data_IF_995833577326
#
_entry.id   IF_995833577326
#
_cell.length_a   1.000
_cell.length_b   1.000
_cell.length_c   1.000
_cell.angle_alpha   90.00
_cell.angle_beta   90.00
_cell.angle_gamma   90.00
#
_symmetry.space_group_name_H-M   'P 1'
#
loop_
_entity.id
_entity.type
_entity.pdbx_description
1 polymer ?
#
# COMPACT_ATOMS: atom_id res chain seq x y z
N UNK A 1 13.73 3.98 -13.35
CA UNK A 1 12.98 3.49 -12.79
C UNK A 1 11.81 4.10 -11.69
N UNK A 2 10.50 3.91 -11.70
CA UNK A 2 9.59 4.22 -10.78
C UNK A 2 9.85 3.92 -9.41
N UNK A 3 9.78 4.32 -8.04
CA UNK A 3 10.14 3.48 -6.41
C UNK A 3 8.83 3.07 -6.17
N UNK A 4 8.45 1.74 -6.00
CA UNK A 4 7.12 1.40 -5.78
C UNK A 4 6.36 1.96 -4.31
N UNK A 5 7.00 2.06 -3.72
CA UNK A 5 7.06 3.11 -2.34
C UNK A 5 7.34 4.69 -2.60
N UNK A 6 6.17 5.59 -2.11
CA UNK A 6 6.48 6.87 -2.08
C UNK A 6 6.60 7.86 -0.66
N UNK A 7 7.14 8.43 0.05
CA UNK A 7 7.63 8.81 1.28
C UNK A 7 7.37 10.06 1.03
N UNK A 8 5.99 10.86 1.61
CA UNK A 8 6.26 12.27 1.05
C UNK A 8 5.27 12.85 2.50
N UNK A 9 6.56 13.96 3.07
CA UNK A 9 5.38 14.62 4.39
C UNK A 9 4.06 14.92 4.18
N UNK A 10 3.75 15.43 2.67
CA UNK A 10 2.67 16.41 2.76
C UNK A 10 1.16 15.22 2.76
N UNK A 11 1.45 13.75 2.21
CA UNK A 11 0.88 12.58 2.12
C UNK A 11 0.58 11.85 3.51
N UNK A 12 -0.29 11.78 4.20
CA UNK A 12 -0.25 10.83 5.50
C UNK A 12 0.25 11.15 6.67
N UNK A 13 1.33 11.89 7.05
CA UNK A 13 1.91 12.62 7.45
C UNK A 13 3.25 12.03 7.44
N UNK A 14 3.59 11.83 6.26
CA UNK A 14 5.16 10.98 5.81
C UNK A 14 4.94 9.19 5.74
N UNK A 15 3.87 8.50 5.93
CA UNK A 15 3.68 7.35 5.98
C UNK A 15 4.49 7.09 4.68
N UNK A 16 5.01 5.43 4.40
CA UNK A 16 5.26 4.93 3.55
C UNK A 16 3.97 4.43 2.68
N UNK A 17 4.17 4.77 1.82
CA UNK A 17 2.42 4.60 0.55
C UNK A 17 3.00 3.89 -0.45
N UNK A 18 1.62 3.18 -1.30
CA UNK A 18 2.54 2.72 -2.31
C UNK A 18 2.03 4.15 -3.35
N UNK A 19 2.97 3.82 -4.80
CA UNK A 19 3.42 5.48 -5.33
C UNK A 19 1.89 5.41 -5.97
N UNK A 20 1.53 6.61 -6.19
CA UNK A 20 0.13 6.91 -6.59
C UNK A 20 -0.99 6.78 -6.00
N UNK A 21 -0.71 6.50 -4.68
CA UNK A 21 -2.01 6.27 -3.58
C UNK A 21 -1.74 6.78 -2.66
N UNK A 22 -2.78 6.84 -1.71
CA UNK A 22 -2.79 7.21 -0.20
C UNK A 22 -2.55 5.64 0.81
N UNK A 23 -2.84 5.01 0.19
CA UNK A 23 -2.46 3.57 0.47
C UNK A 23 -0.94 3.30 1.53
N UNK A 24 -1.46 3.21 2.97
CA UNK A 24 0.08 2.81 3.58
C UNK A 24 0.24 1.59 3.45
N UNK A 25 1.69 1.28 3.43
CA UNK A 25 2.40 -0.12 3.25
C UNK A 25 1.90 -0.96 4.15
N UNK A 26 1.60 -0.05 5.54
CA UNK A 26 1.50 -0.73 6.84
C UNK A 26 0.22 -1.94 6.59
N UNK A 27 -1.04 -1.14 6.05
CA UNK A 27 -2.23 -1.90 6.15
C UNK A 27 -1.73 -2.96 4.92
N UNK A 28 -0.79 -3.09 4.12
CA UNK A 28 -0.83 -5.04 3.52
C UNK A 28 -0.43 -5.62 4.37
N UNK A 29 0.52 -5.28 5.32
CA UNK A 29 1.25 -5.76 6.41
C UNK A 29 0.55 -6.33 7.06
N UNK A 30 -0.64 -5.69 7.50
CA UNK A 30 -1.90 -5.82 9.00
C UNK A 30 -2.57 -6.91 8.47
N UNK A 31 -3.22 -7.13 6.90
CA UNK A 31 -3.51 -8.00 6.53
C UNK A 31 -3.08 -9.16 6.29
N UNK A 32 -1.72 -9.12 6.11
CA UNK A 32 -0.75 -10.39 6.33
C UNK A 32 -0.73 -10.86 7.53
N UNK A 33 -0.50 -10.21 8.58
CA UNK A 33 -0.57 -10.62 9.45
C UNK A 33 -1.31 -11.11 9.68
N UNK A 34 -3.03 -10.55 10.03
CA UNK A 34 -4.30 -11.07 9.95
C UNK A 34 -4.92 -12.63 9.73
N UNK A 35 -3.50 -12.96 8.70
CA UNK A 35 -4.11 -13.81 7.96
C UNK A 35 -5.07 -13.75 6.59
N UNK A 36 -5.00 -13.04 6.23
CA UNK A 36 -6.00 -12.51 4.76
C UNK A 36 -4.62 -12.14 3.89
N UNK A 37 -5.18 -12.76 2.58
CA UNK A 37 -4.19 -12.80 1.26
C UNK A 37 -4.21 -11.90 0.81
N UNK A 38 -2.91 -11.38 -0.18
CA UNK A 38 -2.74 -10.36 -1.47
C UNK A 38 -4.01 -10.31 -2.18
N UNK A 39 -5.00 -11.00 -2.46
CA UNK A 39 -5.84 -10.92 -3.49
C UNK A 39 -7.38 -10.20 -2.71
N UNK A 40 -7.67 -10.43 -1.65
CA UNK A 40 -8.51 -9.63 -0.82
C UNK A 40 -8.04 -8.07 -0.26
N UNK A 41 -6.63 -8.19 -0.38
CA UNK A 41 -6.40 -6.84 -0.06
C UNK A 41 -6.09 -6.03 -1.10
N UNK A 42 -6.22 -6.36 -2.41
CA UNK A 42 -6.32 -5.94 -3.78
C UNK A 42 -7.43 -5.87 -4.00
N UNK A 43 -8.75 -5.98 -3.68
CA UNK A 43 -9.93 -6.44 -3.76
C UNK A 43 -10.67 -4.61 -3.01
N UNK A 44 -9.72 -4.76 -1.70
CA UNK A 44 -10.58 -3.61 -1.06
C UNK A 44 -9.80 -2.57 -1.12
N UNK A 45 -8.43 -2.69 -2.02
CA UNK A 45 -7.40 -1.68 -1.82
C UNK A 45 -7.22 -1.47 -3.48
N UNK A 46 -8.44 -1.52 -4.93
CA UNK A 46 -8.10 -1.60 -6.26
C UNK A 46 -7.13 -0.43 -6.59
N UNK A 47 -6.79 0.34 -6.55
CA UNK A 47 -5.61 1.45 -6.63
C UNK A 47 -4.26 0.90 -6.48
N UNK A 48 -4.08 0.30 -5.42
CA UNK A 48 -2.53 -0.69 -5.68
C UNK A 48 -2.84 -1.60 -6.84
N UNK A 49 -1.58 -1.54 -7.69
CA UNK A 49 -1.59 -3.11 -8.12
C UNK A 49 -0.44 -3.97 -7.95
N UNK A 50 -0.90 -5.68 -7.98
CA UNK A 50 -0.08 -6.40 -7.62
C UNK A 50 1.24 -6.41 -8.78
N UNK A 51 1.55 -5.52 -8.74
CA UNK A 51 3.06 -5.29 -9.68
C UNK A 51 3.82 -4.24 -9.04
N UNK A 52 3.60 -3.76 -8.01
CA UNK A 52 3.71 -2.68 -7.29
C UNK A 52 5.19 -3.50 -6.02
#
# INVERSE_FOLDING_TARGET
>A
MSSVVKIDPEIMSGAPCFAGTRVPIQNLIDYLEGGDSIDEFLEDFPSVRRDQ
#
